data_IF_824022557037
#
_entry.id   IF_824022557037
#
_cell.length_a   1.000
_cell.length_b   1.000
_cell.length_c   1.000
_cell.angle_alpha   90.00
_cell.angle_beta   90.00
_cell.angle_gamma   90.00
#
_symmetry.space_group_name_H-M   'P 1'
#
loop_
_entity.id
_entity.type
_entity.pdbx_description
1 polymer ?
#
# COMPACT_ATOMS: atom_id res chain seq x y z
N UNK A 1 25.56 37.38 42.05
CA UNK A 1 24.61 36.45 42.52
C UNK A 1 24.79 35.61 40.47
N UNK A 2 24.99 34.47 41.22
CA UNK A 2 24.37 33.41 40.02
C UNK A 2 23.39 32.46 40.26
N UNK A 3 22.37 32.73 40.04
CA UNK A 3 21.35 31.85 39.46
C UNK A 3 21.37 30.51 38.87
N UNK A 4 21.26 29.81 40.03
CA UNK A 4 21.13 28.09 39.42
C UNK A 4 20.11 27.79 38.97
N UNK A 5 20.12 27.58 37.72
CA UNK A 5 18.72 27.05 36.63
C UNK A 5 18.10 25.77 36.85
N UNK A 6 17.18 25.88 37.82
CA UNK A 6 16.53 23.99 37.74
C UNK A 6 16.57 23.37 36.43
N UNK A 7 17.53 22.85 37.03
CA UNK A 7 17.63 21.31 35.56
C UNK A 7 16.00 20.51 36.38
N UNK A 8 14.89 20.62 35.34
CA UNK A 8 14.09 19.86 35.94
C UNK A 8 14.40 18.45 35.76
N UNK A 9 14.46 17.71 36.35
CA UNK A 9 14.55 16.28 36.05
C UNK A 9 13.89 15.32 35.34
N UNK A 10 13.82 15.64 34.38
CA UNK A 10 13.41 14.37 32.95
C UNK A 10 13.40 13.33 33.70
N UNK A 11 11.92 12.25 34.17
CA UNK A 11 11.84 11.71 34.52
C UNK A 11 12.29 10.13 33.24
N UNK A 12 12.66 9.13 34.05
CA UNK A 12 13.44 8.64 33.51
C UNK A 12 12.59 7.96 32.79
N UNK A 13 12.60 7.67 31.81
CA UNK A 13 11.47 7.29 30.80
C UNK A 13 11.68 5.81 31.00
N UNK A 14 10.43 5.00 30.99
CA UNK A 14 10.08 3.51 31.28
C UNK A 14 11.07 3.07 30.25
N UNK A 15 11.39 2.03 30.73
CA UNK A 15 12.03 0.58 30.10
C UNK A 15 11.04 0.17 28.62
N UNK A 16 10.12 0.41 28.69
CA UNK A 16 8.85 0.26 27.90
C UNK A 16 7.78 1.11 27.69
N UNK A 17 7.88 1.73 27.27
CA UNK A 17 6.10 2.90 26.62
C UNK A 17 5.47 2.17 25.45
N UNK A 18 4.16 2.67 25.42
CA UNK A 18 3.09 2.15 24.48
C UNK A 18 3.10 3.45 23.54
N UNK A 19 3.28 3.11 22.46
CA UNK A 19 3.28 3.76 21.07
C UNK A 19 2.27 4.25 20.18
N UNK A 20 1.58 5.02 19.55
CA UNK A 20 0.73 4.57 19.03
C UNK A 20 1.02 6.05 17.54
N UNK A 21 1.02 5.21 16.27
CA UNK A 21 1.87 5.73 15.19
C UNK A 21 0.39 5.93 13.79
N UNK A 22 0.33 7.10 13.62
CA UNK A 22 -0.52 6.95 12.30
C UNK A 22 0.06 7.72 11.24
N UNK A 23 0.05 7.92 10.06
CA UNK A 23 0.82 7.97 8.99
C UNK A 23 1.29 7.39 7.63
N UNK A 24 1.21 8.00 6.48
CA UNK A 24 1.82 7.07 5.02
C UNK A 24 2.59 6.20 5.59
N UNK A 25 2.45 4.95 5.01
CA UNK A 25 3.55 4.03 4.79
C UNK A 25 4.46 4.35 4.02
N UNK A 26 5.73 4.17 4.11
CA UNK A 26 7.15 4.69 3.76
C UNK A 26 7.75 3.70 3.28
N UNK A 27 7.97 2.74 3.99
CA UNK A 27 8.70 1.33 3.78
C UNK A 27 8.02 0.17 4.56
N UNK A 28 7.58 -0.99 3.58
CA UNK A 28 7.29 -2.29 4.44
C UNK A 28 8.32 -3.22 3.95
N UNK A 29 8.55 -4.02 4.76
CA UNK A 29 8.98 -5.11 4.21
C UNK A 29 8.71 -6.80 4.76
N UNK A 30 9.34 -7.60 4.07
CA UNK A 30 9.17 -9.23 4.60
C UNK A 30 10.42 -9.19 5.26
N UNK A 31 10.88 -10.29 6.13
CA UNK A 31 11.77 -10.82 6.58
C UNK A 31 12.53 -12.32 5.61
N UNK A 32 13.52 -11.96 4.98
CA UNK A 32 13.76 -12.80 4.22
C UNK A 32 14.09 -14.33 4.19
N UNK A 33 14.17 -14.63 5.68
CA UNK A 33 14.34 -15.68 6.72
C UNK A 33 13.48 -16.22 6.62
N UNK A 34 11.42 -15.66 6.66
CA UNK A 34 11.00 -16.87 6.63
C UNK A 34 9.86 -16.26 5.16
N UNK A 35 10.06 -15.40 4.21
CA UNK A 35 9.65 -15.18 3.41
C UNK A 35 8.35 -16.58 2.83
N UNK A 36 8.99 -17.24 2.81
CA UNK A 36 7.83 -18.83 2.48
C UNK A 36 6.78 -18.84 3.38
N UNK A 37 6.77 -18.22 5.04
CA UNK A 37 6.25 -18.86 6.01
C UNK A 37 5.00 -17.53 6.00
N UNK A 38 3.69 -18.26 6.11
CA UNK A 38 2.49 -17.28 5.61
C UNK A 38 2.69 -16.84 7.03
N UNK A 39 3.10 -16.78 8.62
CA UNK A 39 3.15 -16.28 9.41
C UNK A 39 4.56 -15.44 9.66
N UNK A 40 4.88 -15.08 8.83
CA UNK A 40 6.49 -14.85 8.53
C UNK A 40 6.30 -13.16 8.92
N UNK A 41 7.00 -12.31 9.69
CA UNK A 41 7.03 -10.93 10.00
C UNK A 41 7.77 -10.16 9.16
N UNK A 42 8.40 -9.29 9.41
CA UNK A 42 8.85 -7.99 9.06
C UNK A 42 9.11 -7.04 9.46
N UNK A 43 9.06 -5.73 8.82
CA UNK A 43 9.23 -4.24 9.18
C UNK A 43 8.53 -3.39 8.03
N UNK A 44 8.06 -2.20 9.31
CA UNK A 44 7.48 -1.28 8.65
C UNK A 44 7.58 0.01 9.03
N UNK A 45 8.21 1.14 7.98
CA UNK A 45 8.18 2.42 8.46
C UNK A 45 7.12 3.44 7.80
N UNK A 46 7.14 4.00 9.14
CA UNK A 46 5.72 5.09 8.94
C UNK A 46 6.14 6.45 9.97
N UNK A 47 6.40 7.73 9.49
CA UNK A 47 6.62 8.94 9.96
C UNK A 47 7.97 8.67 10.35
N UNK A 48 8.78 8.14 9.65
CA UNK A 48 10.78 7.76 9.44
C UNK A 48 11.01 6.86 11.01
N UNK A 49 9.94 6.64 11.18
CA UNK A 49 9.92 5.02 12.48
C UNK A 49 10.20 3.99 11.91
N UNK A 50 11.03 2.88 12.42
CA UNK A 50 11.14 2.13 11.89
C UNK A 50 10.89 0.95 12.89
N UNK A 51 9.20 0.37 13.01
CA UNK A 51 8.88 -0.39 13.28
C UNK A 51 8.73 -2.20 12.87
N UNK A 52 9.37 -2.80 14.05
CA UNK A 52 9.32 -4.48 13.62
C UNK A 52 7.81 -4.99 13.93
N UNK A 53 7.57 -5.87 12.59
CA UNK A 53 6.06 -6.28 12.61
C UNK A 53 6.62 -7.75 12.88
N UNK A 54 6.13 -8.50 14.78
CA UNK A 54 6.32 -9.90 15.01
C UNK A 54 5.47 -10.97 13.38
N UNK A 55 6.06 -12.19 13.64
CA UNK A 55 5.67 -13.38 13.35
C UNK A 55 4.37 -13.60 13.83
N UNK A 56 3.23 -14.25 12.93
CA UNK A 56 2.22 -13.94 13.65
C UNK A 56 0.89 -12.81 13.35
N UNK A 57 1.74 -11.73 13.41
CA UNK A 57 0.76 -10.54 13.37
C UNK A 57 -0.36 -10.28 11.96
N UNK A 58 -1.46 -10.03 12.40
CA UNK A 58 -2.64 -9.95 11.51
C UNK A 58 -2.55 -8.21 11.34
N UNK A 59 -2.61 -7.94 9.64
CA UNK A 59 -3.30 -6.51 9.48
C UNK A 59 -4.46 -6.75 9.30
N UNK A 60 -4.99 -5.67 9.38
CA UNK A 60 -6.34 -5.26 9.70
C UNK A 60 -6.89 -4.25 8.11
N UNK A 61 -7.54 -4.52 7.38
CA UNK A 61 -7.88 -3.76 6.33
C UNK A 61 -9.47 -3.31 6.80
N UNK A 62 -9.97 -2.47 6.16
CA UNK A 62 -11.46 -1.65 6.35
C UNK A 62 -12.27 -3.26 6.01
N UNK A 63 -12.07 -3.99 5.07
CA UNK A 63 -13.06 -4.87 4.47
C UNK A 63 -12.19 -6.25 4.73
N UNK A 64 -11.17 -6.76 5.23
CA UNK A 64 -10.82 -8.40 4.95
C UNK A 64 -9.49 -7.64 6.20
N UNK A 65 -8.58 -9.03 6.39
CA UNK A 65 -7.87 -9.07 7.21
C UNK A 65 -6.89 -10.43 6.43
N UNK A 66 -5.58 -10.13 6.91
CA UNK A 66 -4.27 -10.89 6.25
C UNK A 66 -2.93 -10.81 6.76
N UNK A 67 -2.58 -12.38 6.77
CA UNK A 67 -1.08 -11.63 7.78
C UNK A 67 -0.25 -10.80 6.68
N UNK A 68 0.74 -10.53 7.86
CA UNK A 68 1.83 -9.78 7.41
C UNK A 68 2.50 -10.31 6.36
N UNK A 69 2.61 -11.69 6.11
CA UNK A 69 3.14 -12.26 4.24
C UNK A 69 2.87 -12.00 3.43
N UNK A 70 1.15 -12.12 3.97
CA UNK A 70 0.13 -12.66 2.92
C UNK A 70 -0.48 -11.27 2.32
N UNK A 71 -0.02 -9.65 2.60
CA UNK A 71 -0.23 -8.59 2.30
C UNK A 71 1.05 -8.65 1.17
N UNK A 72 2.46 -9.54 1.33
CA UNK A 72 2.79 -9.39 -0.11
C UNK A 72 2.73 -10.13 -1.10
N UNK A 73 2.45 -11.16 -1.04
CA UNK A 73 2.15 -12.32 -1.57
C UNK A 73 0.72 -11.86 -2.32
N UNK A 74 -0.16 -11.94 -1.66
CA UNK A 74 -1.81 -11.20 -2.35
C UNK A 74 -1.32 -9.92 -3.32
N UNK A 75 -0.12 -9.39 -3.26
CA UNK A 75 -0.13 -7.87 -3.91
C UNK A 75 -0.13 -8.41 -5.06
N UNK A 76 -1.07 -7.41 -6.19
CA UNK A 76 -1.32 -7.20 -7.21
C UNK A 76 0.23 -6.90 -8.41
N UNK A 77 0.37 -7.79 -9.61
CA UNK A 77 1.04 -7.30 -10.47
C UNK A 77 1.21 -5.82 -10.71
N UNK A 78 2.22 -5.08 -10.67
CA UNK A 78 3.79 -5.96 -10.42
C UNK A 78 4.33 -6.29 -9.38
N UNK A 79 3.68 -5.84 -8.31
CA UNK A 79 4.16 -6.16 -6.87
C UNK A 79 3.95 -7.14 -6.55
N UNK A 80 4.62 -7.29 -5.13
CA UNK A 80 4.62 -8.82 -4.59
C UNK A 80 5.50 -10.01 -4.78
N UNK A 81 5.47 -10.70 -4.52
CA UNK A 81 6.68 -11.73 -4.66
C UNK A 81 7.21 -12.47 -6.13
N UNK A 82 5.77 -12.43 -6.65
CA UNK A 82 6.08 -12.84 -8.45
C UNK A 82 6.35 -11.85 -9.03
N UNK A 83 6.09 -10.74 -7.88
CA UNK A 83 6.46 -9.27 -9.07
C UNK A 83 7.75 -8.61 -9.72
N UNK A 84 7.93 -8.07 -10.89
CA UNK A 84 9.00 -7.10 -10.60
C UNK A 84 9.27 -5.95 -10.12
N UNK A 85 8.69 -5.80 -9.37
CA UNK A 85 8.56 -4.35 -8.26
C UNK A 85 10.01 -4.77 -7.22
N UNK A 86 10.67 -3.59 -7.00
CA UNK A 86 11.80 -3.47 -6.04
C UNK A 86 11.11 -1.98 -5.08
N UNK A 87 12.16 -2.06 -4.00
CA UNK A 87 12.11 -0.57 -3.37
C UNK A 87 13.14 -0.33 -4.07
N UNK A 88 12.80 1.19 -3.76
CA UNK A 88 13.77 2.31 -4.69
C UNK A 88 14.91 2.68 -3.70
N UNK A 89 14.99 2.55 -2.66
CA UNK A 89 16.47 2.13 -1.94
C UNK A 89 17.15 1.04 -2.34
N UNK A 90 16.94 0.19 -3.35
CA UNK A 90 17.59 -1.17 -3.97
C UNK A 90 17.54 -2.34 -2.47
N UNK A 91 16.84 -2.10 -1.36
CA UNK A 91 16.45 -3.44 -1.20
C UNK A 91 15.92 -4.57 -1.91
N UNK A 92 16.43 -5.63 -1.89
CA UNK A 92 16.16 -7.38 -2.03
C UNK A 92 14.78 -8.10 -1.48
N UNK A 93 13.65 -7.74 -2.11
CA UNK A 93 12.62 -8.52 -1.58
C UNK A 93 11.07 -7.88 -2.64
N UNK A 94 10.21 -8.64 -1.80
CA UNK A 94 8.98 -8.37 -2.48
C UNK A 94 8.40 -7.06 -2.00
N UNK A 95 7.53 -6.42 -2.45
CA UNK A 95 6.99 -5.15 -2.56
C UNK A 95 5.26 -5.49 -1.68
N UNK A 96 4.84 -4.52 -0.93
CA UNK A 96 3.68 -4.67 -0.44
C UNK A 96 2.30 -4.20 -1.74
N UNK A 97 3.23 -2.84 -2.38
CA UNK A 97 2.06 -2.37 -3.47
C UNK A 97 1.63 -0.49 -2.97
N UNK A 98 1.92 -1.14 -1.48
CA UNK A 98 1.36 0.12 -0.22
C UNK A 98 2.52 1.09 0.14
N UNK A 99 3.36 0.74 0.09
CA UNK A 99 4.41 1.82 0.86
C UNK A 99 4.87 2.77 -0.69
N UNK A 100 4.96 3.92 -0.43
CA UNK A 100 5.90 5.18 -0.95
C UNK A 100 7.64 4.76 -1.67
N UNK A 101 7.70 3.38 -0.59
CA UNK A 101 9.46 3.36 -1.71
C UNK A 101 9.11 1.62 -2.47
N UNK A 102 7.63 1.60 -2.44
CA UNK A 102 7.42 0.37 -3.90
C UNK A 102 7.84 1.37 -4.93
N UNK A 103 8.60 0.31 -5.88
CA UNK A 103 8.19 0.55 -7.46
C UNK A 103 7.86 -0.64 -8.43
N UNK A 104 6.66 0.23 -9.34
CA UNK A 104 6.41 1.56 -9.55
C UNK A 104 6.06 1.77 -7.96
N UNK A 105 5.59 3.44 -8.61
CA UNK A 105 5.00 3.93 -6.93
C UNK A 105 3.88 4.07 -7.08
N UNK A 106 2.80 3.41 -5.88
CA UNK A 106 1.81 3.02 -5.49
C UNK A 106 0.45 4.48 -6.01
N UNK A 107 -0.48 4.38 -6.76
CA UNK A 107 -1.55 5.36 -7.30
C UNK A 107 -1.76 6.02 -6.00
N UNK A 108 -2.15 5.84 -4.76
CA UNK A 108 -2.66 6.30 -3.95
C UNK A 108 -1.74 6.11 -2.79
N UNK A 109 -1.47 6.75 -1.71
CA UNK A 109 -0.81 6.94 -0.38
C UNK A 109 -1.85 5.86 0.76
N UNK A 110 -1.18 5.24 1.07
CA UNK A 110 -1.47 4.38 2.09
C UNK A 110 -1.03 4.45 3.69
N UNK A 111 -2.22 4.73 4.55
CA UNK A 111 -1.87 4.91 5.59
C UNK A 111 -2.08 3.70 6.37
N UNK A 112 -0.73 3.46 7.00
CA UNK A 112 -0.82 2.63 8.25
C UNK A 112 -1.15 3.23 9.91
N UNK A 113 -1.58 2.29 10.61
CA UNK A 113 -1.82 2.91 11.93
C UNK A 113 -1.17 1.74 12.64
N UNK A 114 0.03 2.30 13.73
CA UNK A 114 0.85 1.38 14.01
C UNK A 114 0.61 1.18 15.78
N UNK A 115 -0.22 -0.03 16.71
CA UNK A 115 -0.08 0.43 17.91
C UNK A 115 0.67 -0.52 18.14
N UNK A 116 1.63 -0.30 19.47
CA UNK A 116 2.31 -1.41 19.77
C UNK A 116 3.40 -0.61 21.29
N UNK A 117 4.21 -1.21 21.49
CA UNK A 117 5.26 -1.25 22.69
C UNK A 117 6.77 -0.88 22.40
N UNK A 118 7.62 0.13 22.40
CA UNK A 118 8.66 0.72 22.31
C UNK A 118 9.09 -0.20 23.73
N UNK A 119 10.50 -0.45 23.32
CA UNK A 119 11.33 -1.56 24.50
C UNK A 119 13.09 -1.33 23.93
N UNK A 120 13.19 -1.20 24.95
CA UNK A 120 14.86 -0.60 24.96
C UNK A 120 15.78 -1.98 24.60
N UNK A 121 16.10 -1.37 23.16
CA UNK A 121 16.55 -2.88 22.65
C UNK A 121 18.04 -2.86 22.71
N UNK A 122 19.22 -3.52 23.14
CA UNK A 122 20.60 -3.83 22.94
C UNK A 122 21.59 -2.83 22.04
N UNK A 123 20.63 -2.13 21.48
CA UNK A 123 21.38 -0.88 19.96
C UNK A 123 20.51 0.15 19.89
N UNK A 124 19.70 0.33 21.70
CA UNK A 124 18.40 1.57 21.63
C UNK A 124 17.06 1.63 21.47
N UNK A 125 16.12 2.54 21.26
CA UNK A 125 14.74 1.84 21.07
C UNK A 125 14.75 1.08 20.06
N UNK A 126 13.42 0.00 20.23
CA UNK A 126 12.86 -0.70 19.32
C UNK A 126 11.51 -0.69 19.26
N UNK A 127 10.96 -0.57 18.37
CA UNK A 127 9.23 -0.34 17.87
C UNK A 127 8.87 -1.73 18.30
N UNK A 128 8.26 -1.61 18.58
CA UNK A 128 7.61 -3.50 18.27
C UNK A 128 6.22 -3.29 18.40
N UNK A 129 5.56 -4.21 16.90
CA UNK A 129 4.08 -3.51 16.79
C UNK A 129 3.26 -4.87 17.26
N UNK A 130 2.01 -4.47 17.93
CA UNK A 130 1.26 -5.05 18.58
C UNK A 130 -0.08 -5.51 17.71
N UNK A 131 -0.22 -3.93 17.21
CA UNK A 131 -1.64 -4.09 15.88
C UNK A 131 -1.07 -3.19 14.81
N UNK A 132 -1.56 -3.70 14.04
CA UNK A 132 -1.57 -3.34 12.52
C UNK A 132 -2.83 -3.14 11.53
N UNK A 133 -2.86 -1.64 11.73
CA UNK A 133 -3.96 -1.44 10.67
C UNK A 133 -3.53 -0.45 9.54
N UNK A 134 -3.69 -1.01 8.35
CA UNK A 134 -3.81 -0.20 7.19
C UNK A 134 -5.23 0.14 6.20
N UNK A 135 -4.76 1.60 5.51
CA UNK A 135 -6.29 2.03 4.93
C UNK A 135 -5.85 3.12 3.80
N UNK A 136 -6.77 3.35 2.98
CA UNK A 136 -6.16 4.20 1.21
C UNK A 136 -6.01 5.56 1.90
N UNK A 137 -6.65 5.92 3.27
CA UNK A 137 -6.86 7.15 3.84
C UNK A 137 -7.80 7.41 4.87
N UNK A 138 -7.75 6.82 6.02
CA UNK A 138 -8.73 7.30 7.35
C UNK A 138 -9.71 7.89 7.74
N UNK A 139 -9.31 9.31 6.91
CA UNK A 139 -10.49 9.97 7.08
C UNK A 139 -10.87 11.38 5.45
N UNK A 140 -10.65 10.47 4.69
CA UNK A 140 -11.09 10.50 3.37
C UNK A 140 -12.71 10.47 3.51
N UNK A 141 -13.31 11.68 4.17
CA UNK A 141 -14.95 11.84 4.05
C UNK A 141 -15.11 13.12 3.03
N UNK A 142 -15.61 12.24 1.18
CA UNK A 142 -15.74 12.86 0.40
C UNK A 142 -17.21 13.03 0.36
N UNK A 143 -17.88 13.65 0.71
CA UNK A 143 -19.23 13.54 0.06
C UNK A 143 -19.75 14.83 -1.30
N UNK A 144 -20.69 14.14 -1.91
CA UNK A 144 -20.37 15.18 -2.73
C UNK A 144 -21.56 14.44 -4.30
N UNK A 145 -22.13 14.79 -5.32
CA UNK A 145 -22.92 14.35 -6.53
C UNK A 145 -22.05 13.53 -7.33
N UNK A 146 -22.58 12.35 -7.76
CA UNK A 146 -21.99 11.43 -8.61
C UNK A 146 -21.99 12.39 -9.97
N UNK A 147 -20.94 12.73 -10.23
CA UNK A 147 -21.24 13.42 -11.47
C UNK A 147 -20.70 12.91 -12.59
N UNK A 148 -20.28 11.64 -12.84
CA UNK A 148 -20.03 10.72 -14.00
C UNK A 148 -19.97 9.24 -13.54
N UNK A 149 -20.34 8.33 -14.28
CA UNK A 149 -20.04 6.87 -13.99
C UNK A 149 -19.81 6.24 -15.33
N UNK A 150 -18.51 5.54 -15.33
CA UNK A 150 -17.50 4.96 -16.74
C UNK A 150 -18.51 3.65 -16.12
N UNK A 151 -19.33 3.37 -17.39
CA UNK A 151 -19.56 1.80 -17.11
C UNK A 151 -18.61 0.56 -17.72
N UNK A 152 -17.35 1.30 -18.72
CA UNK A 152 -16.78 0.37 -19.28
C UNK A 152 -15.93 0.24 -18.42
N UNK A 153 -15.48 0.53 -17.50
CA UNK A 153 -14.18 0.63 -16.35
C UNK A 153 -15.34 0.00 -14.66
N UNK A 154 -16.05 0.68 -14.96
CA UNK A 154 -16.92 -0.05 -13.81
C UNK A 154 -16.22 1.21 -12.49
N UNK A 155 -16.50 2.67 -12.92
CA UNK A 155 -15.71 3.26 -12.03
C UNK A 155 -16.78 4.66 -12.05
N UNK A 156 -16.34 5.45 -10.71
CA UNK A 156 -17.46 6.40 -10.68
C UNK A 156 -17.03 7.56 -10.27
N UNK A 157 -17.67 8.92 -10.44
CA UNK A 157 -16.88 10.44 -10.12
C UNK A 157 -17.81 10.52 -9.35
N UNK A 158 -17.02 11.22 -7.91
CA UNK A 158 -17.97 12.20 -6.61
C UNK A 158 -17.11 13.68 -6.92
N UNK A 159 -18.14 14.98 -6.61
CA UNK A 159 -17.58 15.89 -6.70
C UNK A 159 -17.35 16.64 -6.83
N UNK A 160 -17.52 16.28 -8.34
CA UNK A 160 -17.19 16.97 -9.91
C UNK A 160 -18.17 17.39 -10.58
N UNK A 161 -17.62 18.40 -11.64
CA UNK A 161 -18.76 19.55 -12.50
C UNK A 161 -20.07 18.29 -13.09
N UNK A 162 -20.78 18.65 -12.62
CA UNK A 162 -21.95 17.77 -13.46
C UNK A 162 -21.97 17.81 -14.53
N UNK A 163 -22.43 16.86 -15.65
CA UNK A 163 -22.14 17.04 -17.17
C UNK A 163 -21.02 17.49 -17.59
N UNK A 164 -19.83 17.35 -16.81
CA UNK A 164 -18.52 17.59 -17.35
C UNK A 164 -17.97 17.09 -18.66
N UNK A 165 -17.80 17.69 -20.04
CA UNK A 165 -17.88 17.22 -21.07
C UNK A 165 -16.41 16.84 -21.57
N UNK A 166 -15.35 16.76 -20.37
CA UNK A 166 -14.30 16.25 -20.61
C UNK A 166 -14.09 14.67 -19.96
N UNK A 167 -15.25 14.36 -19.35
CA UNK A 167 -15.35 12.72 -18.88
C UNK A 167 -16.17 11.69 -20.08
N UNK A 168 -15.05 10.88 -20.45
CA UNK A 168 -15.58 9.84 -21.65
C UNK A 168 -15.86 8.34 -21.12
N UNK A 169 -16.68 7.33 -21.73
CA UNK A 169 -16.83 5.94 -21.60
C UNK A 169 -15.32 5.53 -21.56
N UNK A 170 -14.66 4.57 -20.76
CA UNK A 170 -13.65 3.69 -21.13
C UNK A 170 -12.53 4.76 -21.14
N UNK A 171 -12.52 5.39 -20.24
CA UNK A 171 -10.88 6.80 -20.15
C UNK A 171 -10.78 6.59 -19.11
N UNK A 172 -9.03 6.42 -18.75
CA UNK A 172 -7.92 5.98 -17.64
C UNK A 172 -7.51 7.48 -17.40
N UNK A 173 -6.94 7.52 -16.04
CA UNK A 173 -6.32 8.82 -15.83
C UNK A 173 -5.29 9.13 -17.19
N UNK A 174 -4.87 8.91 -18.18
CA UNK A 174 -4.49 8.98 -19.37
C UNK A 174 -4.93 9.46 -20.38
N UNK A 175 -6.25 9.10 -20.50
CA UNK A 175 -7.18 9.52 -21.59
C UNK A 175 -8.43 10.57 -21.31
N UNK A 176 -8.47 10.37 -19.70
CA UNK A 176 -9.68 11.83 -19.80
C UNK A 176 -8.85 12.24 -17.92
N UNK A 177 -7.36 13.16 -18.72
CA UNK A 177 -6.70 13.52 -17.35
C UNK A 177 -7.83 14.63 -17.16
N UNK A 178 -8.56 15.25 -17.17
CA UNK A 178 -9.12 16.41 -17.03
C UNK A 178 -10.69 16.42 -16.77
N UNK A 179 -11.45 14.57 -16.81
CA UNK A 179 -12.37 14.86 -16.01
C UNK A 179 -12.32 15.10 -14.42
N UNK A 180 -13.31 15.72 -14.13
CA UNK A 180 -13.23 16.12 -12.48
C UNK A 180 -13.87 15.54 -11.90
N UNK A 181 -13.54 15.57 -10.31
CA UNK A 181 -14.01 15.00 -9.39
C UNK A 181 -13.15 13.78 -9.16
N UNK A 182 -13.29 13.23 -7.59
CA UNK A 182 -12.63 12.08 -6.66
C UNK A 182 -13.15 10.63 -7.68
N UNK A 183 -12.17 9.72 -8.14
CA UNK A 183 -12.59 9.07 -8.84
C UNK A 183 -12.34 7.47 -7.69
N UNK A 184 -13.59 6.63 -7.70
CA UNK A 184 -13.63 5.89 -6.68
C UNK A 184 -14.14 4.32 -7.52
N UNK A 185 -13.85 3.20 -7.43
CA UNK A 185 -13.30 1.90 -7.64
C UNK A 185 -14.14 1.47 -6.70
N UNK A 186 -14.85 0.37 -6.64
CA UNK A 186 -14.93 -0.75 -5.59
C UNK A 186 -13.89 -1.99 -6.06
N UNK A 187 -13.68 -2.31 -5.02
CA UNK A 187 -12.01 -3.53 -5.31
C UNK A 187 -13.02 -4.97 -5.15
N UNK A 188 -13.63 -5.28 -6.20
CA UNK A 188 -13.94 -6.29 -6.72
C UNK A 188 -13.69 -6.94 -7.82
N UNK A 189 -12.01 -8.29 -7.20
CA UNK A 189 -10.99 -8.63 -7.92
C UNK A 189 -11.65 -10.00 -8.91
N UNK A 190 -12.81 -9.97 -8.36
CA UNK A 190 -13.67 -11.11 -8.86
C UNK A 190 -15.07 -10.72 -9.85
N UNK A 191 -15.10 -9.52 -10.19
CA UNK A 191 -16.11 -8.84 -10.70
C UNK A 191 -17.57 -9.68 -10.64
N UNK A 192 -17.59 -9.77 -9.19
CA UNK A 192 -18.98 -10.06 -9.03
C UNK A 192 -20.32 -8.97 -8.79
N UNK A 193 -19.83 -7.62 -8.62
CA UNK A 193 -20.64 -6.64 -8.89
C UNK A 193 -20.20 -5.39 -9.97
N UNK A 194 -19.41 -5.96 -10.70
CA UNK A 194 -18.50 -4.88 -11.45
C UNK A 194 -17.87 -5.73 -12.94
N UNK A 195 -17.22 -5.03 -13.40
CA UNK A 195 -16.31 -5.62 -14.90
C UNK A 195 -15.12 -5.98 -13.73
N UNK A 196 -14.75 -7.35 -14.22
CA UNK A 196 -13.32 -7.34 -13.47
C UNK A 196 -12.46 -6.63 -13.39
N UNK A 197 -11.65 -6.55 -12.07
CA UNK A 197 -10.04 -5.82 -12.12
C UNK A 197 -8.99 -6.52 -12.71
N UNK A 198 -9.65 -7.03 -13.89
CA UNK A 198 -8.04 -7.90 -14.69
C UNK A 198 -6.80 -6.71 -14.33
N UNK A 199 -6.01 -7.65 -13.88
CA UNK A 199 -4.30 -6.64 -13.58
C UNK A 199 -4.35 -6.11 -15.14
N UNK A 200 -4.61 -4.48 -15.01
CA UNK A 200 -4.10 -3.76 -16.05
C UNK A 200 -2.74 -4.06 -16.62
N UNK A 201 -2.36 -4.70 -17.48
CA UNK A 201 -1.00 -5.17 -17.67
C UNK A 201 0.06 -3.26 -17.68
N UNK A 202 0.70 -3.44 -16.92
CA UNK A 202 1.88 -2.59 -16.93
C UNK A 202 2.53 -3.45 -17.56
N UNK A 203 2.72 -3.47 -19.04
CA UNK A 203 3.41 -3.48 -19.96
C UNK A 203 2.83 -3.49 -21.18
N UNK A 204 3.61 -2.16 -21.98
CA UNK A 204 4.00 -2.80 -23.24
C UNK A 204 5.27 -3.37 -23.41
N UNK A 205 4.83 -3.52 -24.98
CA UNK A 205 5.77 -4.96 -25.46
C UNK A 205 5.28 -6.59 -24.95
N UNK A 206 3.86 -6.28 -25.51
CA UNK A 206 3.58 -8.04 -26.42
C UNK A 206 3.72 -8.01 -27.75
N UNK A 207 4.84 -7.19 -28.24
CA UNK A 207 5.20 -7.51 -30.08
C UNK A 207 4.64 -8.76 -30.21
N UNK A 208 3.96 -9.22 -31.20
CA UNK A 208 3.26 -10.66 -31.30
C UNK A 208 4.99 -11.28 -31.86
N UNK A 209 5.42 -11.94 -31.91
CA UNK A 209 6.75 -13.42 -31.99
C UNK A 209 6.41 -13.55 -33.80
N UNK A 210 7.11 -13.27 -34.97
CA UNK A 210 6.54 -13.66 -35.90
C UNK A 210 6.92 -15.12 -36.07
N UNK A 211 5.43 -15.44 -36.73
CA UNK A 211 5.54 -16.67 -37.38
C UNK A 211 6.31 -18.07 -37.51
N UNK A 212 6.35 -19.19 -36.57
CA UNK A 212 6.98 -20.24 -36.89
C UNK A 212 6.31 -21.10 -38.06
N UNK A 213 6.58 -20.58 -39.06
CA UNK A 213 6.17 -21.64 -40.34
C UNK A 213 6.36 -22.91 -40.20
N UNK A 214 5.97 -23.95 -40.43
CA UNK A 214 5.99 -25.48 -40.26
C UNK A 214 6.09 -25.51 -41.49
N UNK A 215 7.29 -26.40 -42.05
CA UNK A 215 7.26 -26.90 -43.35
C UNK A 215 6.51 -28.45 -43.16
N UNK A 216 5.69 -28.48 -44.41
CA UNK A 216 4.76 -29.97 -44.77
C UNK A 216 6.14 -30.26 -45.35
N UNK A 217 6.69 -32.09 -44.74
CA UNK A 217 6.92 -33.08 -45.45
C UNK A 217 6.04 -34.37 -45.68
N UNK A 218 5.78 -34.33 -47.20
CA UNK A 218 5.53 -36.00 -47.67
C UNK A 218 4.38 -36.27 -47.22
#
# INVERSE_FOLDING_TARGET
MLAAGAANAQLPIPNSTAFDITGPIQKATLDPTCAADAHCGGTITIQGHTVVVPKETIVLYPANNSTWQEMFALAPLPYGSLGSAVQADGSAGPTSGLALNDLPLPLANYEGHVVGNRVLGPAGDLYIAGLVYVSSSSLNTGAGFINFIDYTLGELRVGGVVNDPNCAQGGTAATNPLCSGARVRINDPTGRFGPTLSARRASGASTPLPGRSSPRSS
#
